data_IF_191766549381
#
_entry.id   IF_191766549381
#
_cell.length_a   1.000
_cell.length_b   1.000
_cell.length_c   1.000
_cell.angle_alpha   90.00
_cell.angle_beta   90.00
_cell.angle_gamma   90.00
#
_symmetry.space_group_name_H-M   'P 1'
#
loop_
_entity.id
_entity.type
_entity.pdbx_description
1 polymer ?
#
# COMPACT_ATOMS: atom_id res chain seq x y z
N UNK A 1 24.10 -52.50 16.27
CA UNK A 1 23.25 -51.84 15.72
C UNK A 1 21.81 -51.06 16.41
N UNK A 2 21.28 -50.64 17.20
CA UNK A 2 20.43 -51.00 17.72
C UNK A 2 19.07 -50.34 16.83
N UNK A 3 18.15 -51.30 16.57
CA UNK A 3 17.21 -51.04 15.20
C UNK A 3 16.54 -50.31 16.30
N UNK A 4 16.30 -48.83 15.65
CA UNK A 4 14.94 -48.13 16.21
C UNK A 4 14.00 -48.66 15.69
N UNK A 5 12.99 -48.38 16.70
CA UNK A 5 11.54 -48.71 16.81
C UNK A 5 10.64 -48.34 15.70
N UNK A 6 9.77 -48.11 14.86
CA UNK A 6 8.60 -47.85 14.01
C UNK A 6 8.35 -46.17 14.62
N UNK A 7 8.05 -45.93 15.68
CA UNK A 7 7.92 -44.77 15.97
C UNK A 7 8.83 -43.81 16.10
N UNK A 8 10.02 -44.17 16.34
CA UNK A 8 11.41 -43.53 16.79
C UNK A 8 11.48 -42.97 14.98
N UNK A 9 11.78 -43.65 13.92
CA UNK A 9 11.52 -43.35 12.53
C UNK A 9 10.41 -43.00 11.89
N UNK A 10 9.42 -42.79 12.32
CA UNK A 10 8.16 -42.39 12.09
C UNK A 10 7.96 -40.91 12.30
N UNK A 11 8.33 -40.52 13.82
CA UNK A 11 8.97 -38.99 14.38
C UNK A 11 10.23 -38.26 13.17
N UNK A 12 10.73 -39.09 12.83
CA UNK A 12 11.72 -38.21 11.63
C UNK A 12 11.16 -38.21 10.54
N UNK A 13 10.92 -39.20 10.03
CA UNK A 13 10.58 -39.30 8.62
C UNK A 13 9.36 -40.23 8.15
N UNK A 14 7.87 -40.01 8.23
CA UNK A 14 7.17 -41.01 7.90
C UNK A 14 6.84 -41.79 7.09
N UNK A 15 7.22 -41.02 5.67
CA UNK A 15 7.21 -41.89 4.40
C UNK A 15 8.49 -42.99 4.57
N UNK A 16 9.41 -42.60 5.12
CA UNK A 16 10.86 -43.86 4.89
C UNK A 16 10.19 -44.96 6.25
N UNK A 17 9.61 -44.73 7.24
CA UNK A 17 9.52 -45.44 8.19
C UNK A 17 8.27 -46.48 7.72
N UNK A 18 7.40 -45.90 6.73
CA UNK A 18 6.46 -46.95 6.59
C UNK A 18 7.09 -47.85 5.20
N UNK A 19 7.92 -47.03 4.26
CA UNK A 19 9.08 -47.91 3.02
C UNK A 19 10.20 -48.70 4.27
N UNK A 20 10.18 -48.22 5.28
CA UNK A 20 11.33 -49.55 5.70
C UNK A 20 10.31 -50.97 6.48
N UNK A 21 9.11 -50.18 6.72
CA UNK A 21 8.27 -51.28 7.22
C UNK A 21 7.87 -52.55 6.38
N UNK A 22 7.43 -52.17 4.92
CA UNK A 22 7.26 -52.70 3.85
C UNK A 22 8.42 -53.38 3.23
N UNK A 23 9.62 -53.06 3.14
CA UNK A 23 10.80 -53.86 3.04
C UNK A 23 11.07 -54.85 3.87
N UNK A 24 10.68 -54.77 5.00
CA UNK A 24 11.21 -55.95 6.23
C UNK A 24 9.66 -57.20 6.36
N UNK A 25 8.22 -56.46 5.79
CA UNK A 25 7.84 -57.41 5.32
C UNK A 25 7.59 -57.99 4.45
N UNK A 26 8.34 -57.55 3.27
CA UNK A 26 8.61 -58.08 2.17
C UNK A 26 9.39 -59.15 2.09
N UNK A 27 10.67 -58.96 3.04
CA UNK A 27 11.47 -59.92 3.63
C UNK A 27 10.81 -61.26 4.02
N UNK A 28 10.61 -61.18 5.19
CA UNK A 28 9.94 -61.74 6.51
C UNK A 28 7.99 -62.45 6.00
N UNK A 29 7.83 -62.20 4.85
CA UNK A 29 6.18 -62.66 4.62
C UNK A 29 5.31 -62.43 5.27
N UNK A 30 5.53 -62.09 6.56
CA UNK A 30 4.91 -62.03 7.49
C UNK A 30 4.43 -60.73 8.25
N UNK A 31 3.10 -60.75 8.94
CA UNK A 31 2.37 -58.94 9.69
C UNK A 31 2.96 -59.06 11.19
N UNK A 32 2.69 -60.42 11.89
CA UNK A 32 2.95 -60.60 13.01
C UNK A 32 4.48 -60.47 13.07
N UNK A 33 5.47 -60.98 12.43
CA UNK A 33 6.50 -60.95 12.43
C UNK A 33 7.09 -59.59 12.01
N UNK A 34 7.18 -59.11 11.39
CA UNK A 34 7.39 -57.17 10.95
C UNK A 34 6.80 -56.40 12.30
N UNK A 35 5.30 -56.48 12.72
CA UNK A 35 5.01 -55.81 13.61
C UNK A 35 5.68 -56.27 15.37
N UNK A 36 6.27 -57.24 15.26
CA UNK A 36 7.36 -57.48 16.14
C UNK A 36 8.75 -57.07 16.45
N UNK A 37 9.47 -57.25 15.16
CA UNK A 37 10.45 -56.33 14.91
C UNK A 37 10.58 -55.00 15.07
N UNK A 38 9.29 -54.48 14.75
CA UNK A 38 9.15 -53.29 14.74
C UNK A 38 8.49 -52.15 16.09
N UNK A 39 8.30 -53.22 16.77
CA UNK A 39 7.40 -52.74 18.10
C UNK A 39 6.15 -51.86 17.52
N UNK A 40 5.39 -52.69 16.78
CA UNK A 40 4.40 -51.71 16.43
C UNK A 40 3.09 -52.49 16.36
N UNK A 41 1.71 -52.10 16.19
CA UNK A 41 0.98 -53.19 15.81
C UNK A 41 0.96 -53.87 14.94
N UNK A 42 -0.27 -54.97 14.74
CA UNK A 42 0.06 -55.86 13.40
C UNK A 42 -1.33 -54.97 12.33
N UNK A 43 -2.07 -54.12 13.06
CA UNK A 43 -3.04 -53.23 12.20
C UNK A 43 -2.18 -52.02 11.47
N UNK A 44 -2.06 -51.43 12.16
CA UNK A 44 -0.48 -50.60 11.00
C UNK A 44 0.39 -51.28 10.01
N UNK A 45 0.92 -52.41 10.51
CA UNK A 45 1.26 -53.39 8.99
C UNK A 45 0.56 -53.92 8.44
N UNK A 46 -0.37 -53.98 8.35
CA UNK A 46 -2.24 -54.55 7.50
C UNK A 46 -1.84 -53.33 6.17
N UNK A 47 -2.35 -51.90 7.45
CA UNK A 47 -2.90 -50.88 7.18
C UNK A 47 -2.20 -50.71 5.37
N UNK A 48 -0.40 -50.33 6.36
CA UNK A 48 0.26 -50.05 4.71
C UNK A 48 1.09 -51.24 3.86
N UNK A 49 0.58 -52.23 4.22
CA UNK A 49 0.85 -53.48 2.98
C UNK A 49 -0.35 -52.64 2.27
N UNK A 50 -1.60 -52.90 2.75
CA UNK A 50 -2.88 -52.81 1.77
C UNK A 50 -2.97 -51.52 1.29
N UNK A 51 -2.40 -50.63 1.60
CA UNK A 51 -2.45 -49.28 0.67
C UNK A 51 -1.29 -49.43 -0.40
N UNK A 52 -0.17 -50.15 0.07
CA UNK A 52 0.82 -49.82 -1.17
C UNK A 52 0.41 -51.13 -2.08
N UNK A 53 -0.35 -52.07 -2.16
CA UNK A 53 -0.45 -52.67 -2.88
C UNK A 53 -1.87 -52.06 -3.64
N UNK A 54 -2.52 -51.35 -3.35
CA UNK A 54 -3.85 -50.59 -4.25
C UNK A 54 -3.16 -49.09 -4.57
N UNK A 55 -2.19 -48.94 -4.76
CA UNK A 55 -1.73 -47.23 -4.23
C UNK A 55 -0.04 -47.17 -4.81
N UNK A 56 0.71 -47.95 -4.78
CA UNK A 56 2.06 -47.93 -4.56
C UNK A 56 2.65 -46.93 -3.87
N UNK A 57 3.97 -46.88 -4.49
CA UNK A 57 4.85 -45.84 -3.40
C UNK A 57 3.69 -44.27 -2.69
N UNK A 58 2.81 -44.26 -3.59
CA UNK A 58 1.63 -42.83 -3.20
C UNK A 58 0.74 -43.18 -1.89
N UNK A 59 0.26 -44.47 -2.10
CA UNK A 59 -0.10 -44.75 -0.73
C UNK A 59 0.52 -44.28 0.27
N UNK A 60 1.98 -44.74 0.51
CA UNK A 60 2.52 -44.09 1.87
C UNK A 60 2.60 -42.50 2.15
N UNK A 61 2.04 -41.64 1.30
CA UNK A 61 1.49 -40.54 1.43
C UNK A 61 0.69 -40.30 2.90
N UNK A 62 0.94 -39.24 3.49
CA UNK A 62 -0.39 -38.75 4.35
C UNK A 62 -1.43 -38.44 3.92
N UNK A 63 -2.26 -38.90 3.89
CA UNK A 63 -3.42 -38.72 3.07
C UNK A 63 -4.24 -37.30 3.99
N UNK A 64 -4.75 -36.78 3.39
CA UNK A 64 -5.56 -34.93 4.06
C UNK A 64 -6.21 -35.65 4.79
N UNK A 65 -6.35 -34.83 6.27
CA UNK A 65 -7.54 -35.21 7.34
C UNK A 65 -8.35 -34.15 7.43
N UNK A 66 -8.90 -33.23 6.15
CA UNK A 66 -9.62 -32.50 5.79
C UNK A 66 -11.23 -33.17 5.45
N UNK A 67 -12.06 -32.67 6.26
CA UNK A 67 -13.76 -33.17 6.13
C UNK A 67 -13.93 -33.36 4.42
N UNK A 68 -14.52 -34.57 3.92
CA UNK A 68 -14.94 -34.28 2.60
C UNK A 68 -16.26 -32.97 2.41
N UNK A 69 -16.94 -33.38 3.62
CA UNK A 69 -17.73 -32.05 4.05
C UNK A 69 -17.50 -31.32 4.88
N UNK A 70 -17.94 -30.19 4.83
CA UNK A 70 -18.08 -28.95 5.94
C UNK A 70 -19.46 -28.33 5.64
N UNK A 71 -20.26 -28.66 6.71
CA UNK A 71 -21.32 -27.90 6.75
C UNK A 71 -21.51 -26.37 7.09
N UNK A 72 -20.47 -26.14 7.62
CA UNK A 72 -20.22 -24.59 7.71
C UNK A 72 -19.38 -23.82 6.77
N UNK A 73 -19.06 -24.09 6.11
CA UNK A 73 -18.50 -24.23 4.84
C UNK A 73 -19.41 -22.26 3.59
N UNK A 74 -18.55 -21.41 3.85
CA UNK A 74 -19.08 -20.61 3.40
C UNK A 74 -19.99 -20.73 2.00
N UNK A 75 -21.11 -19.95 1.42
CA UNK A 75 -21.67 -20.62 0.05
C UNK A 75 -20.82 -19.94 -0.81
N UNK A 76 -21.13 -20.66 -2.30
CA UNK A 76 -20.17 -20.61 -2.98
C UNK A 76 -19.88 -19.31 -3.72
N UNK A 77 -21.71 -18.77 -3.79
CA UNK A 77 -21.95 -17.58 -3.99
C UNK A 77 -21.58 -16.41 -3.53
N UNK A 78 -21.16 -16.06 -1.75
CA UNK A 78 -20.53 -15.85 -0.96
C UNK A 78 -19.31 -15.07 -1.22
N UNK A 79 -18.23 -16.45 -1.40
CA UNK A 79 -17.21 -16.73 -2.08
C UNK A 79 -16.80 -15.98 -3.33
N UNK A 80 -17.88 -16.26 -4.23
CA UNK A 80 -17.27 -15.29 -5.46
C UNK A 80 -17.29 -14.14 -5.26
N UNK A 81 -18.35 -13.69 -4.06
CA UNK A 81 -18.74 -11.75 -4.00
C UNK A 81 -17.13 -11.55 -3.34
N UNK A 82 -17.01 -12.33 -2.10
CA UNK A 82 -15.64 -11.69 -1.79
C UNK A 82 -14.51 -11.39 -3.02
N UNK A 83 -14.35 -12.89 -3.43
CA UNK A 83 -13.12 -12.27 -4.54
C UNK A 83 -13.59 -11.42 -5.67
N UNK A 84 -14.22 -11.14 -5.85
CA UNK A 84 -14.80 -10.10 -6.91
C UNK A 84 -14.66 -8.39 -6.46
N UNK A 85 -15.09 -8.56 -5.28
CA UNK A 85 -14.64 -7.55 -4.33
C UNK A 85 -13.41 -7.16 -3.93
N UNK A 86 -12.66 -8.45 -3.81
CA UNK A 86 -11.29 -7.99 -3.71
C UNK A 86 -10.55 -7.70 -4.19
N UNK A 87 -11.12 -8.25 -5.81
CA UNK A 87 -9.95 -7.88 -7.10
C UNK A 87 -10.50 -6.74 -7.52
N UNK A 88 -11.38 -6.61 -7.47
CA UNK A 88 -12.41 -4.51 -7.81
C UNK A 88 -11.38 -3.50 -7.23
N UNK A 89 -11.43 -3.89 -5.32
CA UNK A 89 -10.67 -2.88 -4.77
C UNK A 89 -9.72 -3.02 -4.06
N UNK A 90 -8.54 -4.17 -4.37
CA UNK A 90 -7.23 -4.51 -3.19
C UNK A 90 -7.04 -4.54 -1.97
N UNK A 91 -8.35 -4.24 -1.40
CA UNK A 91 -8.60 -4.17 0.07
C UNK A 91 -8.10 -5.15 1.01
N UNK A 92 -7.58 -5.16 2.15
CA UNK A 92 -7.05 -6.15 3.15
C UNK A 92 -7.82 -6.27 3.85
N UNK A 93 -8.33 -7.41 4.12
CA UNK A 93 -9.43 -8.65 5.05
C UNK A 93 -9.65 -7.75 5.82
N UNK A 94 -9.58 -7.05 6.30
CA UNK A 94 -10.49 -6.26 7.37
C UNK A 94 -11.22 -5.15 7.06
N UNK A 95 -10.04 -4.39 5.77
CA UNK A 95 -11.35 -3.30 5.22
C UNK A 95 -11.98 -3.99 4.34
N UNK A 96 -12.01 -5.16 3.90
CA UNK A 96 -12.55 -5.53 2.75
C UNK A 96 -13.89 -6.19 3.69
N UNK A 97 -14.18 -6.54 5.10
CA UNK A 97 -15.28 -6.88 5.67
C UNK A 97 -15.77 -5.49 5.96
N UNK A 98 -14.98 -4.85 6.15
CA UNK A 98 -16.40 -3.14 6.48
C UNK A 98 -16.90 -3.35 4.78
N UNK A 99 -15.82 -3.01 3.47
CA UNK A 99 -16.81 -2.26 2.49
C UNK A 99 -17.70 -3.61 2.59
N UNK A 100 -17.73 -4.84 2.58
CA UNK A 100 -18.79 -5.74 2.55
C UNK A 100 -19.99 -5.45 3.38
N UNK A 101 -19.64 -5.20 4.54
CA UNK A 101 -20.84 -4.78 5.67
C UNK A 101 -21.71 -3.92 4.82
N UNK A 102 -20.91 -2.60 4.48
CA UNK A 102 -21.27 -1.17 3.53
C UNK A 102 -22.94 -1.50 2.55
N UNK A 103 -22.18 -2.91 1.88
CA UNK A 103 -22.54 -3.27 0.67
C UNK A 103 -23.79 -4.23 1.10
N UNK A 104 -24.47 -4.13 2.30
CA UNK A 104 -24.93 -5.48 2.52
C UNK A 104 -24.73 -6.85 2.99
N UNK A 105 -23.33 -7.25 2.84
CA UNK A 105 -23.07 -8.07 2.64
C UNK A 105 -21.68 -8.65 4.15
N UNK A 106 -22.55 -9.09 5.42
CA UNK A 106 -21.22 -9.14 6.28
C UNK A 106 -20.88 -10.31 5.90
N UNK A 107 -19.26 -10.01 6.12
CA UNK A 107 -18.36 -11.33 6.16
C UNK A 107 -17.30 -10.80 7.02
N UNK A 108 -17.21 -12.10 7.78
CA UNK A 108 -16.14 -11.85 8.86
C UNK A 108 -14.69 -11.75 8.41
N UNK A 109 -13.83 -11.20 8.81
CA UNK A 109 -12.55 -10.61 8.27
C UNK A 109 -11.69 -11.94 8.56
N UNK A 110 -11.74 -13.23 8.95
CA UNK A 110 -11.06 -14.04 9.45
C UNK A 110 -12.15 -15.26 8.48
N UNK A 111 -13.26 -14.85 7.71
CA UNK A 111 -13.88 -15.81 6.62
C UNK A 111 -13.14 -15.65 5.39
N UNK A 112 -13.17 -13.91 4.83
CA UNK A 112 -12.55 -13.61 4.44
C UNK A 112 -11.10 -13.91 3.84
N UNK A 113 -10.41 -13.84 4.90
CA UNK A 113 -8.99 -14.27 4.89
C UNK A 113 -8.70 -15.82 4.33
N UNK A 114 -9.85 -16.74 4.74
CA UNK A 114 -10.19 -17.91 4.62
C UNK A 114 -10.31 -18.29 2.92
N UNK A 115 -11.20 -18.10 2.61
CA UNK A 115 -11.53 -17.47 1.60
C UNK A 115 -10.19 -17.44 0.04
N UNK A 116 -9.78 -16.09 0.42
CA UNK A 116 -8.76 -15.44 -0.20
C UNK A 116 -7.64 -16.58 -0.55
N UNK A 117 -7.00 -17.02 1.15
CA UNK A 117 -6.27 -18.01 1.00
C UNK A 117 -6.48 -19.58 -0.05
N UNK A 118 -7.89 -19.76 -0.15
CA UNK A 118 -8.12 -21.02 -1.13
C UNK A 118 -8.12 -20.88 -2.29
N UNK A 119 -8.48 -19.59 -2.84
CA UNK A 119 -8.23 -18.82 -4.15
C UNK A 119 -6.66 -18.38 -4.17
N UNK A 120 -5.76 -18.34 -3.84
CA UNK A 120 -4.27 -18.08 -3.86
C UNK A 120 -4.13 -16.72 -3.79
N UNK A 121 -4.75 -16.02 -3.41
CA UNK A 121 -4.93 -14.45 -3.38
C UNK A 121 -3.68 -13.61 -2.23
N UNK A 122 -3.60 -14.69 -1.66
CA UNK A 122 -3.38 -13.76 -0.25
C UNK A 122 -1.77 -14.64 0.10
N UNK A 123 -1.07 -13.90 -0.33
CA UNK A 123 0.49 -14.14 0.05
C UNK A 123 0.80 -13.80 1.59
N UNK A 124 1.51 -15.24 2.03
CA UNK A 124 1.86 -15.00 3.50
C UNK A 124 3.11 -13.92 4.03
N UNK A 125 2.34 -13.14 4.52
CA UNK A 125 3.74 -12.00 5.43
C UNK A 125 4.43 -12.10 6.58
N UNK A 126 5.50 -11.82 6.51
CA UNK A 126 6.27 -12.37 7.88
C UNK A 126 6.11 -11.55 9.18
N UNK A 127 5.58 -12.03 9.76
CA UNK A 127 5.29 -11.20 10.78
C UNK A 127 6.36 -9.74 11.09
N UNK A 128 6.37 -8.60 11.15
CA UNK A 128 7.34 -7.77 12.00
C UNK A 128 6.71 -7.11 13.12
N UNK A 129 6.63 -7.00 14.25
CA UNK A 129 7.04 -6.88 15.49
C UNK A 129 7.74 -5.80 15.63
N UNK A 130 6.98 -4.07 15.42
CA UNK A 130 7.62 -2.66 15.78
C UNK A 130 6.45 -2.29 16.51
N UNK A 131 7.18 -2.08 17.54
CA UNK A 131 6.30 -1.13 18.97
C UNK A 131 6.91 0.48 18.78
N UNK A 132 6.06 1.25 18.13
CA UNK A 132 6.61 2.60 17.97
C UNK A 132 5.53 3.54 18.69
N UNK A 133 6.70 4.25 20.32
CA UNK A 133 5.66 5.21 20.64
C UNK A 133 5.00 6.33 19.68
N UNK A 134 3.78 6.55 20.34
CA UNK A 134 3.04 8.03 19.08
C UNK A 134 4.10 8.98 19.61
N UNK A 135 4.15 9.87 18.14
CA UNK A 135 4.90 10.76 17.87
C UNK A 135 4.00 12.14 18.47
N UNK A 136 2.74 12.39 18.03
CA UNK A 136 2.15 13.27 17.75
C UNK A 136 0.16 12.50 18.17
N UNK A 137 0.04 13.39 18.93
CA UNK A 137 -1.48 13.40 19.77
C UNK A 137 -2.50 14.08 18.46
N UNK A 138 -2.43 12.88 17.31
CA UNK A 138 -3.29 13.46 16.13
C UNK A 138 -4.90 13.82 16.19
N UNK A 139 -4.96 13.45 17.41
CA UNK A 139 -6.50 13.25 17.75
C UNK A 139 -7.28 14.62 18.24
N UNK A 140 -5.93 15.69 18.74
CA UNK A 140 -6.10 17.00 19.01
C UNK A 140 -5.79 17.68 17.98
N UNK A 141 -5.48 17.29 16.93
CA UNK A 141 -4.87 18.34 15.74
C UNK A 141 -6.26 18.72 14.96
N UNK A 142 -6.55 20.23 14.41
CA UNK A 142 -7.63 20.03 13.59
C UNK A 142 -7.27 19.89 11.95
N UNK A 143 -8.54 19.31 11.42
CA UNK A 143 -8.48 18.60 9.64
C UNK A 143 -7.31 20.10 9.08
N UNK A 144 -5.93 19.55 8.09
CA UNK A 144 -5.34 20.25 7.43
C UNK A 144 -4.59 21.44 8.03
N UNK A 145 -4.43 21.34 9.45
CA UNK A 145 -3.13 22.12 10.19
C UNK A 145 -2.17 21.54 10.08
N UNK A 146 -1.77 20.39 10.37
CA UNK A 146 -0.36 20.19 9.77
C UNK A 146 -0.79 19.03 8.55
N UNK A 147 -0.22 18.98 7.24
CA UNK A 147 -0.45 18.39 6.08
C UNK A 147 1.34 17.67 5.71
N UNK A 148 1.48 16.07 5.71
CA UNK A 148 2.77 15.38 5.97
C UNK A 148 3.03 15.41 3.56
N UNK A 149 4.29 15.77 3.24
CA UNK A 149 4.75 15.75 2.09
C UNK A 149 5.37 15.07 2.15
N UNK A 150 5.37 14.10 0.99
CA UNK A 150 6.86 13.65 0.58
C UNK A 150 6.27 12.91 -1.35
N UNK A 151 7.83 12.63 -1.62
CA UNK A 151 7.60 12.49 -2.94
C UNK A 151 8.19 10.77 -3.10
N UNK A 152 7.26 10.05 -3.92
CA UNK A 152 7.77 8.53 -4.06
C UNK A 152 8.31 8.60 -5.56
N UNK A 153 9.13 7.94 -6.14
CA UNK A 153 9.77 7.49 -6.84
C UNK A 153 9.25 5.70 -7.52
N UNK A 154 8.53 5.98 -8.18
CA UNK A 154 7.26 4.71 -9.27
C UNK A 154 8.30 3.73 -9.19
N UNK A 155 9.57 4.30 -9.87
CA UNK A 155 10.55 3.22 -10.74
C UNK A 155 11.25 2.19 -9.30
N UNK A 156 10.89 2.40 -8.28
CA UNK A 156 11.17 1.75 -7.23
C UNK A 156 10.84 0.12 -7.48
N UNK A 157 12.50 -0.72 -7.96
CA UNK A 157 12.06 -2.29 -8.04
C UNK A 157 11.89 -3.17 -6.48
N UNK A 158 12.47 -2.16 -5.88
CA UNK A 158 12.20 -3.08 -4.54
C UNK A 158 10.69 -3.50 -3.84
N UNK A 159 9.98 -2.16 -4.29
CA UNK A 159 8.64 -2.00 -3.92
C UNK A 159 7.59 -2.88 -4.70
N UNK A 160 8.10 -2.97 -6.08
CA UNK A 160 7.30 -2.91 -7.54
C UNK A 160 7.57 -3.99 -8.37
N UNK A 161 8.70 -4.08 -8.43
CA UNK A 161 9.67 -5.52 -8.97
C UNK A 161 9.81 -5.33 -10.54
N UNK A 162 10.71 -5.71 -11.20
CA UNK A 162 10.89 -5.48 -12.33
C UNK A 162 10.46 -5.14 -13.33
N UNK A 163 9.21 -6.06 -13.77
CA UNK A 163 7.99 -6.19 -14.58
C UNK A 163 7.10 -4.47 -14.67
N UNK A 164 7.10 -4.16 -13.28
CA UNK A 164 6.11 -2.84 -13.80
C UNK A 164 7.57 -1.11 -14.04
N UNK A 165 8.33 -1.80 -13.39
CA UNK A 165 9.31 -0.64 -13.89
C UNK A 165 9.98 -0.33 -15.06
N UNK A 166 10.04 -1.48 -15.49
CA UNK A 166 10.27 -1.52 -16.80
C UNK A 166 9.05 -1.21 -17.87
N UNK A 167 7.83 -1.80 -17.43
CA UNK A 167 6.23 -1.25 -18.25
C UNK A 167 6.06 0.43 -18.00
N UNK A 168 6.67 0.92 -16.63
CA UNK A 168 6.69 1.94 -16.63
C UNK A 168 7.73 2.92 -17.67
N UNK A 169 8.82 2.36 -17.67
CA UNK A 169 10.01 3.08 -18.33
C UNK A 169 9.72 3.09 -19.89
N UNK A 170 8.99 2.05 -20.15
CA UNK A 170 8.88 1.75 -21.96
C UNK A 170 7.02 2.57 -22.29
N UNK A 171 6.41 2.94 -21.40
CA UNK A 171 5.01 3.62 -21.51
C UNK A 171 5.72 5.28 -21.36
N UNK A 172 6.70 5.55 -20.81
CA UNK A 172 7.14 6.85 -20.53
C UNK A 172 5.66 7.28 -19.71
N UNK A 173 5.30 6.69 -18.55
CA UNK A 173 4.62 7.56 -17.62
C UNK A 173 5.70 7.96 -16.38
N UNK A 174 4.66 9.10 -15.75
CA UNK A 174 5.10 9.34 -14.61
C UNK A 174 6.50 8.94 -13.85
N UNK A 175 7.89 9.44 -13.36
CA UNK A 175 8.22 8.54 -12.31
C UNK A 175 7.87 8.97 -11.12
N UNK A 176 7.72 10.27 -10.50
CA UNK A 176 7.20 10.83 -9.29
C UNK A 176 5.71 10.81 -8.72
N UNK A 177 5.92 10.47 -8.29
CA UNK A 177 4.65 10.89 -7.14
C UNK A 177 4.59 11.31 -5.92
N UNK A 178 3.79 13.02 -6.04
CA UNK A 178 3.97 13.96 -5.30
C UNK A 178 2.29 13.47 -4.15
N UNK A 179 2.62 13.57 -2.89
CA UNK A 179 1.96 12.81 -1.84
C UNK A 179 1.73 14.01 -0.80
N UNK A 180 0.36 14.74 -0.70
CA UNK A 180 0.15 15.69 0.33
C UNK A 180 -0.70 14.75 1.18
N UNK A 181 -0.59 14.78 2.30
CA UNK A 181 -1.55 13.44 3.39
C UNK A 181 -2.03 14.99 4.25
N UNK A 182 -3.09 14.90 4.90
CA UNK A 182 -3.82 15.93 5.96
C UNK A 182 -3.32 14.84 7.43
N UNK A 183 -2.64 15.05 8.64
CA UNK A 183 -2.18 14.19 9.28
C UNK A 183 -3.79 14.36 10.50
N UNK A 184 -4.59 14.53 10.37
CA UNK A 184 -6.08 14.38 10.97
C UNK A 184 -6.64 13.58 10.52
N UNK A 185 -7.36 13.71 9.44
CA UNK A 185 -7.97 13.40 8.57
C UNK A 185 -7.78 12.26 8.15
N UNK A 186 -6.15 12.27 7.01
CA UNK A 186 -5.73 11.02 6.20
C UNK A 186 -6.34 11.30 4.84
N UNK A 187 -7.08 12.69 4.52
CA UNK A 187 -7.54 13.16 3.22
C UNK A 187 -6.08 13.34 2.65
N UNK A 188 -5.97 13.01 0.93
CA UNK A 188 -4.75 13.27 0.19
C UNK A 188 -5.06 13.69 -0.65
N UNK A 189 -3.73 14.20 -1.39
CA UNK A 189 -3.66 15.31 -2.79
C UNK A 189 -2.60 14.25 -3.13
N UNK A 190 -2.85 13.87 -4.82
CA UNK A 190 -1.63 13.37 -5.39
C UNK A 190 -1.27 14.43 -6.48
N UNK A 191 -0.18 14.09 -7.21
CA UNK A 191 0.25 14.87 -8.43
C UNK A 191 1.50 13.93 -9.34
N UNK A 192 1.85 14.28 -10.21
CA UNK A 192 2.77 13.59 -11.14
C UNK A 192 3.35 14.11 -12.00
N UNK A 193 5.39 13.63 -12.06
CA UNK A 193 5.75 13.96 -12.48
C UNK A 193 7.00 13.18 -12.97
N UNK A 194 7.58 13.61 -14.33
CA UNK A 194 8.99 12.85 -14.78
C UNK A 194 10.05 13.07 -13.90
N UNK A 195 9.89 14.54 -14.39
CA UNK A 195 11.31 14.94 -13.23
C UNK A 195 11.34 15.31 -11.84
N UNK A 196 12.20 15.49 -10.95
CA UNK A 196 12.32 15.89 -9.87
C UNK A 196 12.61 17.40 -9.39
N UNK A 197 12.27 18.29 -9.39
CA UNK A 197 12.62 19.31 -9.26
C UNK A 197 11.81 20.75 -8.33
N UNK A 198 12.32 21.46 -7.58
CA UNK A 198 12.26 22.55 -6.22
C UNK A 198 10.55 23.17 -7.13
N UNK A 199 10.70 23.56 -8.50
CA UNK A 199 9.37 24.30 -8.96
C UNK A 199 8.30 23.34 -9.01
N UNK A 200 8.97 22.16 -9.30
CA UNK A 200 7.20 20.93 -8.98
C UNK A 200 6.63 20.81 -7.74
N UNK A 201 8.04 21.17 -6.33
CA UNK A 201 7.13 20.62 -5.29
C UNK A 201 6.76 21.97 -5.06
N UNK A 202 7.23 23.24 -5.15
CA UNK A 202 6.31 24.57 -4.92
C UNK A 202 5.18 24.72 -5.60
N UNK A 203 4.94 24.35 -6.82
CA UNK A 203 3.76 23.78 -8.00
C UNK A 203 2.58 22.64 -7.03
N UNK A 204 3.24 21.88 -6.62
CA UNK A 204 2.50 21.04 -6.10
C UNK A 204 1.80 21.23 -4.87
N UNK A 205 2.91 22.10 -3.91
CA UNK A 205 2.20 22.70 -2.37
C UNK A 205 0.95 23.97 -2.71
N UNK A 206 1.09 24.80 -3.89
CA UNK A 206 0.26 25.90 -4.40
C UNK A 206 -0.82 25.83 -4.41
N UNK A 207 -0.66 24.40 -5.21
CA UNK A 207 -2.23 23.91 -6.20
C UNK A 207 -3.06 23.34 -4.80
N UNK A 208 -2.18 22.34 -4.34
CA UNK A 208 -2.91 21.74 -2.54
C UNK A 208 -3.62 23.25 -1.61
N UNK A 209 -2.36 23.92 -1.87
CA UNK A 209 -3.78 25.15 -0.80
C UNK A 209 -4.47 26.04 -1.42
N UNK A 210 -4.09 26.25 -2.82
CA UNK A 210 -5.22 26.57 -3.48
C UNK A 210 -6.60 25.87 -3.41
N UNK A 211 -6.59 24.25 -3.95
CA UNK A 211 -7.48 23.80 -3.42
C UNK A 211 -8.60 23.81 -2.39
N UNK A 212 -7.56 23.73 -1.14
CA UNK A 212 -8.06 23.93 0.01
C UNK A 212 -8.74 24.90 0.07
N UNK A 213 -8.61 26.27 -0.12
CA UNK A 213 -8.95 27.89 -0.33
C UNK A 213 -10.45 27.77 -1.00
N UNK A 214 -10.40 27.05 -2.23
CA UNK A 214 -11.47 26.96 -2.95
C UNK A 214 -12.55 26.43 -2.69
N UNK A 215 -12.41 25.36 -1.50
CA UNK A 215 -13.41 24.88 -0.99
C UNK A 215 -13.57 25.19 0.79
N UNK A 216 -13.24 26.07 1.04
CA UNK A 216 -13.77 27.07 2.31
C UNK A 216 -12.77 26.40 3.49
N UNK A 217 -11.65 25.76 3.06
CA UNK A 217 -10.47 25.80 4.35
C UNK A 217 -9.71 26.57 4.16
N UNK A 218 -9.64 27.92 5.74
CA UNK A 218 -9.38 28.99 5.90
C UNK A 218 -8.01 28.79 7.09
N UNK A 219 -8.09 27.43 7.42
CA UNK A 219 -7.46 27.31 8.68
C UNK A 219 -5.81 27.27 8.25
N UNK A 220 -4.79 27.69 8.89
CA UNK A 220 -3.06 28.00 8.62
C UNK A 220 -2.94 26.76 8.37
N UNK A 221 -2.28 25.83 7.53
CA UNK A 221 -1.23 24.73 6.66
C UNK A 221 -0.23 25.19 7.38
N UNK A 222 0.70 24.17 8.18
CA UNK A 222 1.74 23.74 7.87
C UNK A 222 1.91 22.39 6.70
N UNK A 223 2.88 22.23 5.92
CA UNK A 223 3.20 21.69 4.90
C UNK A 223 4.76 20.76 5.70
N UNK A 224 4.74 19.78 5.92
CA UNK A 224 6.14 19.08 6.46
C UNK A 224 6.37 18.05 5.72
N UNK A 225 7.51 18.13 5.28
CA UNK A 225 8.47 17.77 4.46
C UNK A 225 9.60 17.07 5.04
N UNK A 226 10.54 16.07 4.29
CA UNK A 226 11.74 15.61 4.36
C UNK A 226 12.53 16.65 4.18
N UNK A 227 14.04 16.13 4.02
CA UNK A 227 15.14 17.31 3.45
C UNK A 227 15.28 17.24 2.29
N UNK A 228 14.23 16.80 1.17
CA UNK A 228 14.68 16.37 -0.01
C UNK A 228 14.71 17.59 -0.82
N UNK A 229 15.33 17.93 -1.78
CA UNK A 229 15.79 19.05 -3.04
C UNK A 229 14.80 19.59 -3.37
N UNK A 230 13.49 19.13 -3.92
CA UNK A 230 12.23 19.43 -4.35
C UNK A 230 11.64 20.37 -3.17
N UNK A 231 11.76 20.49 -1.80
CA UNK A 231 11.60 21.55 -0.65
C UNK A 231 12.38 22.04 -0.05
N UNK A 232 13.76 21.98 -0.80
CA UNK A 232 14.25 23.12 -0.51
C UNK A 232 16.08 22.83 0.04
N UNK A 233 16.02 21.05 0.01
CA UNK A 233 17.45 20.68 0.48
C UNK A 233 17.49 21.01 1.79
N UNK A 234 19.27 21.45 2.09
CA UNK A 234 19.59 21.75 3.06
C UNK A 234 19.65 23.31 3.48
N UNK A 235 19.26 24.17 2.75
CA UNK A 235 19.66 25.19 2.57
C UNK A 235 18.42 25.94 3.38
N UNK A 236 18.35 26.33 4.56
CA UNK A 236 17.01 26.98 5.61
C UNK A 236 16.49 28.26 4.94
N UNK A 237 17.34 28.80 4.46
CA UNK A 237 17.52 29.95 4.07
C UNK A 237 15.96 29.94 2.42
N UNK A 238 16.28 29.19 1.55
CA UNK A 238 15.78 28.56 0.71
C UNK A 238 14.05 27.95 1.13
N UNK A 239 13.84 27.27 1.80
CA UNK A 239 12.51 26.65 2.47
C UNK A 239 11.84 27.75 3.11
N UNK A 240 13.08 29.17 3.77
CA UNK A 240 11.90 30.29 4.18
C UNK A 240 11.30 30.76 3.52
N UNK A 241 12.43 31.09 1.85
CA UNK A 241 11.88 32.15 1.03
C UNK A 241 10.39 31.05 0.30
N UNK A 242 10.51 30.07 0.40
CA UNK A 242 9.26 29.39 -0.01
C UNK A 242 8.37 29.45 0.45
N UNK A 243 8.25 29.25 1.52
CA UNK A 243 7.21 29.47 3.28
C UNK A 243 6.81 30.88 3.20
N UNK A 244 7.50 32.02 3.32
CA UNK A 244 7.33 33.26 3.17
C UNK A 244 7.03 34.07 2.00
N UNK A 245 7.52 34.23 1.33
CA UNK A 245 7.05 34.50 -0.44
C UNK A 245 6.21 33.62 -0.97
N UNK A 246 6.09 32.29 -1.18
CA UNK A 246 4.74 31.98 -1.94
C UNK A 246 3.25 31.06 -0.86
N UNK A 247 4.33 30.59 -0.18
CA UNK A 247 3.24 29.84 1.16
C UNK A 247 2.49 30.85 1.70
N UNK A 248 2.88 31.64 2.36
CA UNK A 248 2.54 32.70 3.30
C UNK A 248 0.96 33.52 2.94
N UNK A 249 1.42 34.27 1.59
CA UNK A 249 0.27 35.03 1.28
C UNK A 249 -1.39 33.75 1.46
N UNK A 250 -1.25 32.21 1.00
CA UNK A 250 -2.48 31.78 0.94
C UNK A 250 -2.54 31.17 2.53
N UNK A 251 -1.62 31.82 3.59
CA UNK A 251 -2.09 31.06 4.47
C UNK A 251 -1.20 29.44 4.92
N UNK A 252 0.01 29.41 4.15
CA UNK A 252 0.69 28.17 4.52
C UNK A 252 1.52 28.24 4.77
N UNK A 253 2.49 27.51 5.41
CA UNK A 253 4.20 27.35 5.83
C UNK A 253 4.77 26.19 5.37
N UNK A 254 6.12 25.76 5.30
CA UNK A 254 6.43 25.20 4.89
C UNK A 254 7.91 24.63 6.41
N UNK A 255 7.80 23.42 6.64
CA UNK A 255 8.61 23.13 7.91
C UNK A 255 9.16 22.08 7.90
N UNK A 256 10.32 21.70 8.03
CA UNK A 256 10.81 20.20 7.98
C UNK A 256 10.64 19.11 9.57
N UNK A 257 10.82 17.67 9.32
CA UNK A 257 10.70 17.02 10.29
C UNK A 257 12.24 17.47 11.38
N UNK A 258 12.42 16.53 11.94
CA UNK A 258 14.26 16.96 12.70
C UNK A 258 14.97 15.92 12.16
N UNK A 259 16.04 16.12 11.94
CA UNK A 259 17.48 14.65 11.17
C UNK A 259 17.04 13.55 11.94
N UNK A 260 17.17 12.73 11.27
CA UNK A 260 17.03 11.20 11.85
C UNK A 260 16.01 10.64 12.28
N UNK A 261 14.77 11.55 12.25
CA UNK A 261 13.44 11.34 12.90
C UNK A 261 12.51 10.65 11.76
N UNK A 262 12.76 9.71 10.87
CA UNK A 262 11.91 8.86 9.75
C UNK A 262 9.81 9.08 10.54
N UNK A 263 10.07 8.82 11.29
CA UNK A 263 8.71 8.70 11.97
C UNK A 263 7.63 9.61 12.16
N UNK A 264 8.41 10.91 12.06
CA UNK A 264 7.63 12.40 12.34
C UNK A 264 6.58 12.15 10.77
N UNK A 265 7.33 11.45 9.30
CA UNK A 265 6.84 11.45 8.41
C UNK A 265 5.66 10.37 7.74
N UNK A 266 5.64 9.48 9.05
CA UNK A 266 5.35 8.41 8.99
C UNK A 266 3.68 7.92 8.16
N UNK A 267 2.86 8.81 8.45
CA UNK A 267 1.15 9.25 7.82
C UNK A 267 1.54 8.73 6.23
N UNK A 268 2.28 10.13 5.29
CA UNK A 268 2.58 9.71 3.84
C UNK A 268 3.39 8.69 3.43
N UNK A 269 4.05 8.12 4.37
CA UNK A 269 5.54 6.77 3.64
C UNK A 269 4.33 6.06 4.13
N UNK A 270 3.39 6.01 5.04
CA UNK A 270 2.37 4.67 5.16
C UNK A 270 1.53 4.81 3.93
N UNK A 271 1.06 5.98 3.41
CA UNK A 271 0.31 6.16 2.08
C UNK A 271 1.08 5.56 0.91
N UNK A 272 2.22 5.67 0.84
CA UNK A 272 2.72 5.40 -0.53
C UNK A 272 2.83 3.85 -0.23
N UNK A 273 3.07 2.89 1.06
CA UNK A 273 2.68 1.70 1.08
C UNK A 273 1.67 1.23 0.43
N UNK A 274 0.51 1.67 0.72
CA UNK A 274 -0.54 1.65 0.73
C UNK A 274 -0.73 2.02 -1.16
N UNK A 275 0.12 2.84 -1.56
CA UNK A 275 -0.15 3.33 -3.19
C UNK A 275 0.56 1.72 -3.69
N UNK A 276 1.38 1.13 -3.10
CA UNK A 276 1.91 -0.09 -4.15
C UNK A 276 0.76 -1.29 -4.15
N UNK A 277 0.50 -1.38 -2.77
CA UNK A 277 -0.18 -2.13 -2.81
C UNK A 277 -1.79 -2.72 -3.20
N UNK A 278 -2.37 -1.49 -3.10
CA UNK A 278 -3.53 -1.42 -3.80
C UNK A 278 -4.00 -0.59 -4.98
N UNK A 279 -2.87 0.21 -5.71
CA UNK A 279 -2.76 1.00 -6.64
C UNK A 279 -1.81 0.53 -7.80
N UNK A 280 -0.41 0.51 -7.30
CA UNK A 280 0.35 0.68 -8.63
C UNK A 280 0.22 -1.27 -8.82
N UNK A 281 0.46 -2.38 -7.69
CA UNK A 281 0.62 -3.63 -8.10
C UNK A 281 -0.49 -3.97 -9.22
N UNK A 282 -1.82 -3.63 -9.07
CA UNK A 282 -3.10 -4.29 -9.16
C UNK A 282 -3.01 -3.32 -10.97
N UNK A 283 -2.84 -2.28 -10.95
CA UNK A 283 -3.26 -1.13 -12.01
C UNK A 283 -2.31 -0.59 -12.95
N UNK A 284 -0.74 -0.83 -12.48
CA UNK A 284 0.25 0.06 -13.42
C UNK A 284 0.26 -0.53 -14.76
N UNK A 285 0.15 -2.10 -15.25
CA UNK A 285 0.37 -2.84 -16.22
C UNK A 285 -0.31 -2.51 -16.71
N UNK A 286 -1.73 -1.91 -16.76
CA UNK A 286 -2.99 -1.40 -17.54
C UNK A 286 -2.60 0.02 -18.28
N UNK A 287 -1.66 0.91 -17.57
CA UNK A 287 -1.92 2.06 -18.28
C UNK A 287 -0.92 2.09 -19.68
N UNK A 288 -1.08 2.33 -20.53
CA UNK A 288 -0.98 2.32 -22.35
C UNK A 288 -0.24 4.00 -21.72
N UNK A 289 -0.28 4.78 -21.39
CA UNK A 289 0.04 6.39 -21.52
C UNK A 289 -0.56 6.75 -20.11
N UNK A 290 0.21 8.43 -20.38
CA UNK A 290 0.00 9.23 -19.65
C UNK A 290 -1.45 9.56 -19.28
N UNK A 291 -2.19 9.50 -19.94
CA UNK A 291 -3.38 9.78 -19.35
C UNK A 291 -4.30 8.33 -18.97
N UNK A 292 -4.00 7.64 -19.45
CA UNK A 292 -4.56 6.88 -19.32
C UNK A 292 -4.23 6.41 -17.52
N UNK A 293 -2.62 6.81 -17.29
CA UNK A 293 -2.35 6.93 -16.27
C UNK A 293 -2.86 7.80 -15.09
N UNK A 294 -3.22 8.62 -15.34
CA UNK A 294 -3.67 9.88 -14.39
C UNK A 294 -5.34 9.39 -14.61
N UNK A 295 -5.82 9.20 -15.30
CA UNK A 295 -7.85 8.65 -14.93
C UNK A 295 -7.05 7.49 -13.63
N UNK A 296 -6.33 6.51 -14.02
CA UNK A 296 -6.55 5.19 -13.22
C UNK A 296 -5.86 6.07 -11.45
N UNK A 297 -5.33 7.58 -11.55
CA UNK A 297 -4.63 7.93 -10.56
C UNK A 297 -5.77 8.59 -9.96
N UNK A 298 -6.79 9.24 -10.92
CA UNK A 298 -8.04 10.15 -10.19
C UNK A 298 -9.01 8.97 -9.53
N UNK A 299 -9.45 7.73 -9.85
CA UNK A 299 -9.84 6.51 -9.60
C UNK A 299 -9.36 6.49 -8.23
N UNK A 300 -8.01 6.51 -8.29
CA UNK A 300 -7.45 5.92 -7.15
C UNK A 300 -7.55 7.03 -5.86
N UNK A 301 -7.37 8.05 -6.06
CA UNK A 301 -7.77 9.36 -5.13
C UNK A 301 -9.04 9.24 -4.90
N UNK A 302 -10.17 8.89 -5.62
CA UNK A 302 -11.47 8.89 -5.29
C UNK A 302 -11.86 7.92 -4.39
N UNK A 303 -11.25 6.32 -4.62
CA UNK A 303 -11.30 4.65 -4.03
C UNK A 303 -10.35 5.31 -2.17
N UNK A 304 -9.24 5.95 -2.26
CA UNK A 304 -8.28 6.03 -0.98
C UNK A 304 -9.51 7.28 -0.19
N UNK A 305 -10.11 8.38 -0.73
CA UNK A 305 -10.18 9.18 0.07
C UNK A 305 -11.78 9.51 0.35
N UNK A 306 -12.88 8.79 -0.44
CA UNK A 306 -14.08 8.37 -0.28
C UNK A 306 -14.30 7.35 -0.10
N UNK A 307 -13.69 6.22 -0.59
CA UNK A 307 -14.50 4.86 -0.29
C UNK A 307 -13.79 3.94 0.45
N UNK A 308 -12.38 3.89 0.93
CA UNK A 308 -11.22 3.04 1.49
C UNK A 308 -11.55 3.55 2.70
N UNK A 309 -12.01 2.89 3.85
CA UNK A 309 -12.16 2.35 5.50
C UNK A 309 -10.20 2.47 5.87
N UNK A 310 -10.14 3.64 6.53
CA UNK A 310 -9.10 3.48 7.78
C UNK A 310 -8.64 3.23 8.56
N UNK A 311 -8.02 2.12 9.44
CA UNK A 311 -7.77 1.86 10.51
C UNK A 311 -6.99 2.12 11.63
N UNK A 312 -6.36 3.17 11.30
CA UNK A 312 -5.21 4.14 12.20
C UNK A 312 -6.12 4.67 12.95
N UNK A 313 -5.22 5.17 13.66
CA UNK A 313 -6.12 5.97 15.29
C UNK A 313 -6.85 7.20 14.68
N UNK A 314 -7.71 7.42 15.63
CA UNK A 314 -8.62 8.28 14.99
C UNK A 314 -9.37 8.55 13.74
N UNK A 315 -9.41 7.12 13.06
CA UNK A 315 -9.98 7.35 11.90
C UNK A 315 -11.41 6.25 11.78
N UNK A 316 -11.59 5.51 13.14
CA UNK A 316 -12.49 4.57 13.53
C UNK A 316 -13.41 3.83 11.71
N UNK A 317 -12.44 3.51 11.84
CA UNK A 317 -12.20 2.12 10.21
C UNK A 317 -13.23 3.21 8.82
N UNK A 318 -13.09 4.53 8.99
CA UNK A 318 -14.24 5.20 7.96
C UNK A 318 -12.97 6.17 7.38
N UNK A 319 -13.54 6.17 6.10
CA UNK A 319 -12.57 6.98 4.94
C UNK A 319 -12.97 8.44 5.43
N UNK A 320 -11.55 9.44 4.62
CA UNK A 320 -10.97 10.66 4.82
C UNK A 320 -11.90 11.47 4.99
N UNK A 321 -12.58 11.70 3.63
CA UNK A 321 -13.78 12.68 3.45
C UNK A 321 -15.12 12.13 4.64
N UNK A 322 -15.36 11.00 4.91
CA UNK A 322 -16.46 10.60 6.30
C UNK A 322 -15.78 11.54 7.44
N UNK A 323 -14.16 11.07 8.02
CA UNK A 323 -13.60 11.66 9.23
C UNK A 323 -13.87 12.88 8.83
N UNK A 324 -13.40 13.67 7.47
CA UNK A 324 -13.51 15.17 7.72
C UNK A 324 -15.09 15.68 8.25
N UNK A 325 -15.82 15.51 7.23
CA UNK A 325 -17.21 15.94 7.73
C UNK A 325 -17.61 15.40 9.05
N UNK A 326 -17.29 14.43 9.99
CA UNK A 326 -17.82 14.04 11.49
C UNK A 326 -16.77 15.23 12.30
N UNK A 327 -15.81 15.54 11.89
CA UNK A 327 -14.95 16.93 12.33
C UNK A 327 -15.69 18.46 12.06
N UNK A 328 -16.41 18.08 12.06
CA UNK A 328 -17.02 19.64 11.40
C UNK A 328 -16.91 20.17 10.16
N UNK A 329 -16.38 19.74 9.27
CA UNK A 329 -16.28 20.11 7.78
C UNK A 329 -17.71 19.71 7.03
N UNK A 330 -18.63 21.50 6.95
CA UNK A 330 -19.67 21.01 6.28
C UNK A 330 -19.68 21.66 4.94
N UNK A 331 -18.22 21.78 4.04
CA UNK A 331 -18.65 22.01 2.37
C UNK A 331 -18.58 21.08 1.63
N UNK A 332 -18.46 20.65 0.36
CA UNK A 332 -18.64 20.12 -0.54
C UNK A 332 -17.70 18.81 -0.34
N UNK A 333 -18.20 17.60 -1.12
CA UNK A 333 -17.55 16.55 -1.25
C UNK A 333 -16.37 16.26 -2.13
N UNK A 334 -16.68 17.23 -3.03
CA UNK A 334 -15.40 17.60 -4.39
C UNK A 334 -13.86 17.85 -3.83
N UNK A 335 -13.81 18.62 -2.41
CA UNK A 335 -12.56 18.60 -1.56
C UNK A 335 -11.76 17.24 -1.78
N UNK A 336 -12.64 15.95 -1.57
CA UNK A 336 -11.82 14.98 -1.56
C UNK A 336 -11.61 14.49 -3.17
N UNK A 337 -11.53 15.38 -3.93
CA UNK A 337 -11.42 14.50 -5.42
C UNK A 337 -10.58 15.73 -5.89
N UNK A 338 -9.64 16.13 -5.00
CA UNK A 338 -8.45 16.38 -5.69
C UNK A 338 -7.97 15.79 -7.00
N UNK A 339 -7.87 16.67 -8.47
CA UNK A 339 -7.48 15.68 -9.79
C UNK A 339 -6.18 15.51 -9.74
N UNK A 340 -5.87 14.43 -9.99
CA UNK A 340 -4.07 14.43 -9.81
C UNK A 340 -3.82 14.85 -11.66
N UNK A 341 -2.72 15.61 -11.36
CA UNK A 341 -2.30 16.22 -12.45
C UNK A 341 -1.27 16.06 -12.87
N UNK A 342 -0.32 16.08 -14.23
CA UNK A 342 1.06 16.43 -14.28
C UNK A 342 1.85 17.84 -14.40
N UNK A 343 3.16 17.93 -13.57
CA UNK A 343 3.45 18.80 -13.01
C UNK A 343 4.54 19.51 -14.01
N UNK A 344 4.87 18.81 -15.13
CA UNK A 344 5.87 18.99 -15.80
C UNK A 344 5.43 20.20 -16.85
N UNK A 345 4.24 20.22 -17.40
CA UNK A 345 3.87 21.12 -18.08
C UNK A 345 3.86 22.61 -17.65
N UNK A 346 3.94 22.69 -16.02
CA UNK A 346 4.11 23.87 -15.06
C UNK A 346 5.49 24.13 -15.30
N UNK A 347 6.36 23.63 -15.00
CA UNK A 347 7.90 23.81 -14.85
C UNK A 347 8.64 24.37 -16.02
N UNK A 348 8.24 23.75 -16.97
CA UNK A 348 9.20 23.60 -17.82
C UNK A 348 9.50 25.19 -19.00
N UNK A 349 8.33 25.99 -18.76
CA UNK A 349 8.01 27.55 -19.72
C UNK A 349 8.23 28.45 -19.43
N UNK A 350 8.31 28.37 -18.13
CA UNK A 350 8.28 29.88 -17.17
C UNK A 350 10.47 29.54 -16.29
N UNK A 351 10.72 30.97 -16.86
CA UNK A 351 12.43 30.59 -15.63
C UNK A 351 12.10 32.03 -15.20
N UNK A 352 11.85 32.38 -13.86
CA UNK A 352 12.20 33.42 -13.21
C UNK A 352 13.45 34.02 -13.05
N UNK A 353 13.72 35.22 -13.41
CA UNK A 353 15.21 35.73 -12.88
C UNK A 353 15.12 36.65 -12.43
N UNK A 354 15.92 37.54 -11.58
CA UNK A 354 15.85 38.88 -11.32
C UNK A 354 16.19 39.85 -12.76
N UNK A 355 15.69 40.94 -12.57
CA UNK A 355 16.10 42.00 -14.06
C UNK A 355 17.51 42.69 -13.46
N UNK A 356 18.27 42.46 -14.65
CA UNK A 356 19.90 42.78 -14.75
C UNK A 356 20.21 43.95 -14.44
N UNK A 357 19.18 44.86 -15.24
CA UNK A 357 19.12 45.96 -14.56
C UNK A 357 18.37 46.73 -13.51
N UNK A 358 18.48 46.15 -12.67
CA UNK A 358 18.25 46.75 -11.14
C UNK A 358 16.48 47.02 -10.76
N UNK A 359 16.20 46.62 -9.90
CA UNK A 359 15.20 46.65 -9.20
C UNK A 359 14.42 45.71 -8.55
N UNK A 360 13.64 45.60 -8.28
CA UNK A 360 12.62 44.39 -7.33
C UNK A 360 11.99 43.53 -8.39
N UNK A 361 12.26 44.13 -10.01
CA UNK A 361 11.31 43.54 -10.94
C UNK A 361 11.84 42.27 -11.13
N UNK A 362 11.19 40.97 -11.81
CA UNK A 362 11.24 39.38 -12.07
C UNK A 362 11.44 39.82 -13.70
N UNK A 363 11.89 38.91 -14.02
CA UNK A 363 11.81 38.75 -15.38
C UNK A 363 11.19 36.99 -16.00
N UNK A 364 10.11 36.99 -16.60
CA UNK A 364 9.88 35.94 -16.69
C UNK A 364 10.33 35.09 -18.10
N UNK A 365 10.71 34.04 -18.53
CA UNK A 365 11.40 33.37 -19.37
C UNK A 365 10.64 32.32 -19.68
N UNK A 366 10.34 32.80 -20.95
CA UNK A 366 9.21 31.41 -22.20
C UNK A 366 10.41 30.47 -22.55
N UNK A 367 9.81 29.17 -22.95
CA UNK A 367 10.70 28.74 -23.42
C UNK A 367 10.93 28.80 -25.27
N UNK A 368 9.67 29.68 -25.53
CA UNK A 368 9.79 30.32 -27.22
C UNK A 368 10.83 31.86 -27.10
N UNK A 369 11.45 31.84 -26.07
CA UNK A 369 12.38 33.19 -25.82
C UNK A 369 11.82 34.27 -25.13
N UNK A 370 10.19 34.31 -25.22
CA UNK A 370 9.63 35.41 -25.24
C UNK A 370 9.91 35.84 -23.08
N UNK A 371 10.14 37.47 -22.96
CA UNK A 371 10.37 37.84 -21.54
C UNK A 371 9.07 38.82 -21.05
N UNK A 372 8.85 38.07 -19.87
CA UNK A 372 7.11 39.14 -19.38
C UNK A 372 8.11 39.85 -17.95
N UNK A 373 7.83 41.26 -18.27
CA UNK A 373 8.74 41.39 -16.81
C UNK A 373 7.35 42.26 -15.89
N UNK A 374 7.89 41.54 -15.25
CA UNK A 374 6.52 41.38 -13.85
C UNK A 374 6.86 42.62 -12.38
N UNK A 375 6.42 43.52 -12.66
CA UNK A 375 6.66 44.23 -11.58
C UNK A 375 6.17 44.12 -10.07
N UNK A 376 7.10 44.01 -9.32
CA UNK A 376 6.92 44.00 -7.48
C UNK A 376 6.63 45.02 -7.52
N UNK A 377 5.47 45.79 -6.87
CA UNK A 377 5.32 46.36 -6.11
C UNK A 377 4.97 46.54 -4.16
#
# INVERSE_FOLDING_TARGET
MAELAYREVYAMNRVEARKRLLRTYQETGSISQTARLWHTSRQVVRKWVQRYEEQGEAGLADRSRRPHHSPRQTPAEIEAWVVRAYQQTQLGRRRLALYLAQHGQPVSAHTIRHILRRHGLVRPRPRRQSVYPALWAWESEQPFSLIQTDVKDIRDKGSLGTQRTTHLARQRLPRYQWTACDGRTRLRFLAFSHTLSITHGLAFLLLVLSWLRAWGVHTPVAFQSDWGVEFGGDNPQRVQELSTRFLAPLGGTLCRYPLGRKGYNGRVERSHRTDDEEFYRPYLLQARDTEEFLRWGARWVYVYNVLRPHSGVGMHQQPPLTVLKRLGYTGRDEIALFPPILLDPISTDVLLSRDPQGGNDLLAHYSDGRALKVSIE
#
